data_IF_294681416470
#
_entry.id   IF_294681416470
#
_cell.length_a   1.000
_cell.length_b   1.000
_cell.length_c   1.000
_cell.angle_alpha   90.00
_cell.angle_beta   90.00
_cell.angle_gamma   90.00
#
_symmetry.space_group_name_H-M   'P 1'
#
loop_
_entity.id
_entity.type
_entity.pdbx_description
1 polymer ?
#
# COMPACT_ATOMS: atom_id res chain seq x y z
N UNK A 1 -7.91 -0.18 20.29
CA UNK A 1 -7.45 1.27 20.29
C UNK A 1 -6.89 1.70 18.21
N UNK A 2 -6.75 0.75 17.74
CA UNK A 2 -6.23 1.20 15.80
C UNK A 2 -6.89 2.22 15.25
N UNK A 3 -8.43 2.12 15.54
CA UNK A 3 -9.77 2.48 14.91
C UNK A 3 -9.11 4.16 15.01
N UNK A 4 -8.27 4.60 15.71
CA UNK A 4 -8.78 6.25 16.23
C UNK A 4 -7.58 6.82 15.28
N UNK A 5 -6.51 6.78 14.74
CA UNK A 5 -5.47 7.59 13.83
C UNK A 5 -6.47 7.46 12.29
N UNK A 6 -6.48 6.06 11.64
CA UNK A 6 -6.96 5.88 10.33
C UNK A 6 -8.08 6.90 10.54
N UNK A 7 -8.92 6.85 11.75
CA UNK A 7 -10.40 7.44 11.49
C UNK A 7 -10.57 9.26 11.66
N UNK A 8 -9.03 9.43 12.40
CA UNK A 8 -9.31 10.58 12.46
C UNK A 8 -8.59 11.66 10.48
N UNK A 9 -7.99 10.93 10.16
CA UNK A 9 -7.55 11.55 9.07
C UNK A 9 -8.28 11.34 7.83
N UNK A 10 -9.22 9.95 8.02
CA UNK A 10 -10.47 9.78 7.44
C UNK A 10 -11.14 10.92 7.57
N UNK A 11 -12.00 11.21 8.69
CA UNK A 11 -12.59 12.54 9.34
C UNK A 11 -12.09 13.77 8.70
N UNK A 12 -11.10 14.10 8.87
CA UNK A 12 -10.37 15.18 8.02
C UNK A 12 -10.68 15.40 6.36
N UNK A 13 -10.52 13.98 5.65
CA UNK A 13 -10.86 14.00 4.74
C UNK A 13 -11.85 14.16 3.48
N UNK A 14 -13.08 13.60 4.85
CA UNK A 14 -14.38 13.33 4.45
C UNK A 14 -14.88 15.13 4.44
N UNK A 15 -14.39 15.40 5.58
CA UNK A 15 -14.45 17.29 5.53
C UNK A 15 -14.94 17.81 4.61
N UNK A 16 -13.43 17.82 3.67
CA UNK A 16 -13.00 18.47 2.35
C UNK A 16 -13.54 17.88 1.28
N UNK A 17 -13.78 16.74 1.10
CA UNK A 17 -14.53 16.05 0.25
C UNK A 17 -15.80 16.69 -0.17
N UNK A 18 -16.49 17.26 0.78
CA UNK A 18 -18.17 17.83 0.45
C UNK A 18 -17.90 19.22 -0.56
N UNK A 19 -16.72 19.67 -0.71
CA UNK A 19 -16.84 20.64 -1.77
C UNK A 19 -16.74 20.23 -3.07
N UNK A 20 -17.03 19.42 -3.93
CA UNK A 20 -16.86 18.83 -4.83
C UNK A 20 -18.15 17.91 -5.14
N UNK A 21 -18.80 17.99 -5.94
CA UNK A 21 -19.57 16.73 -6.66
C UNK A 21 -18.91 16.42 -7.49
N UNK A 22 -18.94 14.64 -6.91
CA UNK A 22 -18.61 13.77 -8.17
C UNK A 22 -19.60 12.92 -8.60
N UNK A 23 -20.01 13.25 -9.38
CA UNK A 23 -21.33 12.84 -10.79
C UNK A 23 -21.58 11.20 -10.07
N UNK A 24 -21.02 10.43 -9.48
CA UNK A 24 -21.26 8.97 -9.46
C UNK A 24 -20.67 8.85 -7.91
N UNK A 25 -21.96 8.04 -7.28
CA UNK A 25 -21.42 7.20 -5.65
C UNK A 25 -20.27 6.53 -5.64
N UNK A 26 -19.87 5.68 -6.72
CA UNK A 26 -19.08 4.54 -6.96
C UNK A 26 -17.54 4.99 -7.03
N UNK A 27 -17.32 6.17 -7.54
CA UNK A 27 -16.26 7.51 -7.74
C UNK A 27 -15.89 8.07 -6.64
N UNK A 28 -16.99 8.33 -5.62
CA UNK A 28 -16.78 8.74 -4.58
C UNK A 28 -15.99 8.33 -3.97
N UNK A 29 -16.37 6.92 -3.33
CA UNK A 29 -15.85 5.74 -2.23
C UNK A 29 -14.71 5.82 -3.19
N UNK A 30 -14.13 5.50 -4.19
CA UNK A 30 -12.76 5.12 -4.51
C UNK A 30 -11.67 6.46 -4.54
N UNK A 31 -12.48 7.94 -4.77
CA UNK A 31 -11.59 8.90 -4.52
C UNK A 31 -11.39 9.17 -2.63
N UNK A 32 -12.21 8.70 -2.43
CA UNK A 32 -11.67 8.87 -0.48
C UNK A 32 -10.79 7.50 -0.25
N UNK A 33 -10.84 6.51 -0.63
CA UNK A 33 -10.03 5.36 -0.52
C UNK A 33 -9.08 5.67 -0.96
N UNK A 34 -8.66 6.31 -2.19
CA UNK A 34 -7.56 6.75 -2.89
C UNK A 34 -6.75 7.88 -2.13
N UNK A 35 -7.48 8.86 -1.79
CA UNK A 35 -6.99 10.00 -0.41
C UNK A 35 -5.88 9.31 0.71
N UNK A 36 -6.18 8.09 0.96
CA UNK A 36 -5.50 7.57 2.01
C UNK A 36 -4.27 6.38 1.93
N UNK A 37 -3.32 6.76 1.88
CA UNK A 37 -2.15 5.77 1.31
C UNK A 37 -1.99 5.14 2.75
N UNK A 38 -2.27 3.75 2.25
CA UNK A 38 -1.68 2.41 3.46
C UNK A 38 -0.70 2.41 3.79
N UNK A 39 0.11 2.46 2.46
CA UNK A 39 1.57 1.82 2.39
C UNK A 39 1.91 3.53 1.63
N UNK A 40 2.93 3.88 2.90
CA UNK A 40 3.73 5.44 2.15
C UNK A 40 5.32 4.96 1.31
N UNK A 41 5.64 3.63 1.80
CA UNK A 41 7.20 3.16 1.11
C UNK A 41 6.96 1.87 0.21
N UNK A 42 7.31 1.28 -0.80
CA UNK A 42 7.77 0.58 -1.28
C UNK A 42 9.29 0.41 -1.04
N UNK A 43 9.74 -0.68 -0.35
CA UNK A 43 11.00 -1.95 -0.30
C UNK A 43 10.98 -2.59 -1.98
N UNK A 44 11.80 -2.45 -3.22
CA UNK A 44 12.13 -3.09 -4.28
C UNK A 44 13.48 -3.22 -3.90
N UNK A 45 14.26 -4.03 -4.23
CA UNK A 45 15.39 -4.57 -4.36
C UNK A 45 16.28 -4.09 -2.84
N UNK A 46 17.18 -2.59 -3.64
CA UNK A 46 17.88 -1.90 -2.82
C UNK A 46 17.05 -0.49 -2.88
N UNK A 47 16.19 -0.79 -3.25
CA UNK A 47 15.44 0.45 -3.20
C UNK A 47 14.44 1.05 -2.41
N UNK A 48 14.06 1.91 -1.86
CA UNK A 48 12.99 2.37 -0.78
C UNK A 48 12.52 4.01 -1.55
N UNK A 49 10.90 3.25 -1.65
CA UNK A 49 10.26 4.53 -3.33
C UNK A 49 8.64 4.54 -2.42
N UNK A 50 8.81 6.19 -2.49
CA UNK A 50 7.75 7.02 -2.20
C UNK A 50 6.67 6.62 -3.11
N UNK A 51 5.38 6.42 -2.38
CA UNK A 51 4.16 5.95 -2.98
C UNK A 51 3.48 6.98 -3.34
N UNK A 52 2.92 7.09 -4.59
CA UNK A 52 1.75 8.47 -4.80
C UNK A 52 0.65 8.24 -4.69
N UNK A 53 0.15 7.25 -4.71
CA UNK A 53 -1.42 6.83 -4.76
C UNK A 53 -1.42 5.72 -3.89
N UNK A 54 -3.02 5.49 -3.18
CA UNK A 54 -3.04 4.27 -2.43
C UNK A 54 -3.42 2.65 -3.37
N UNK A 55 -3.05 1.68 -3.16
CA UNK A 55 -3.09 0.73 -3.82
C UNK A 55 -3.63 -0.88 -2.63
N UNK A 56 -4.85 -0.77 -2.92
CA UNK A 56 -5.61 -2.16 -2.02
C UNK A 56 -4.88 -3.31 -2.08
N UNK A 57 -3.34 -3.58 -1.28
CA UNK A 57 -2.39 -4.22 -0.62
C UNK A 57 -2.99 -4.92 0.68
N UNK A 58 -3.52 -6.01 0.92
CA UNK A 58 -4.14 -6.61 2.44
C UNK A 58 -2.91 -6.60 3.01
N UNK A 59 -2.53 -5.52 3.57
CA UNK A 59 -1.42 -5.07 4.57
C UNK A 59 -2.03 -4.26 5.52
N UNK A 60 -1.55 -4.95 6.95
CA UNK A 60 -1.90 -4.28 8.16
C UNK A 60 -0.90 -3.10 7.81
N UNK A 61 -1.14 -1.89 7.80
CA UNK A 61 -0.35 -0.79 7.87
C UNK A 61 0.56 -0.24 9.40
N UNK A 62 -0.13 -0.92 10.60
CA UNK A 62 0.63 -0.96 12.22
C UNK A 62 2.17 -2.24 11.95
N UNK A 63 1.20 -3.28 11.79
CA UNK A 63 2.39 -4.73 11.12
C UNK A 63 3.52 -4.43 10.66
N UNK A 64 3.01 -3.28 9.45
CA UNK A 64 4.05 -3.35 8.20
C UNK A 64 4.95 -2.09 8.64
N UNK A 65 4.61 -0.90 9.23
CA UNK A 65 5.25 0.14 9.55
C UNK A 65 5.03 1.18 8.45
N UNK A 66 3.78 0.68 7.71
CA UNK A 66 3.50 0.98 6.18
C UNK A 66 4.91 1.23 5.24
N UNK A 67 5.43 -0.01 5.19
CA UNK A 67 6.50 0.10 4.11
C UNK A 67 5.59 -1.48 3.65
N UNK A 68 5.72 -2.13 1.93
CA UNK A 68 5.83 -2.46 1.32
C UNK A 68 7.07 -3.43 1.42
N UNK A 69 6.90 -4.70 0.76
CA UNK A 69 8.34 -5.42 0.51
C UNK A 69 8.22 -6.12 -0.50
N UNK A 70 8.75 -5.89 -0.94
CA UNK A 70 8.52 -6.54 -2.61
C UNK A 70 9.99 -7.30 -3.10
N UNK A 71 9.66 -8.35 -3.56
CA UNK A 71 10.72 -8.97 -3.94
C UNK A 71 11.47 -8.56 -5.40
N UNK A 72 12.57 -8.20 -5.81
CA UNK A 72 12.59 -7.69 -7.18
C UNK A 72 12.50 -8.53 -8.56
N UNK A 73 12.52 -9.84 -8.30
CA UNK A 73 12.22 -11.07 -9.48
C UNK A 73 10.79 -11.22 -9.55
N UNK A 74 10.16 -11.84 -8.72
CA UNK A 74 8.97 -12.14 -8.95
C UNK A 74 7.91 -11.59 -8.18
N UNK A 75 7.79 -10.25 -8.23
CA UNK A 75 7.64 -9.04 -7.64
C UNK A 75 6.32 -9.54 -6.07
N UNK A 76 6.73 -10.17 -5.62
CA UNK A 76 5.99 -10.83 -4.29
C UNK A 76 5.93 -10.00 -3.42
N UNK A 77 4.86 -9.50 -2.57
CA UNK A 77 4.65 -8.82 -1.84
C UNK A 77 4.62 -9.44 -0.26
N UNK A 78 5.26 -8.58 0.75
CA UNK A 78 5.77 -9.22 1.95
C UNK A 78 5.16 -8.01 2.86
N UNK A 79 4.99 -8.04 4.49
CA UNK A 79 4.90 -7.14 5.41
C UNK A 79 5.99 -6.63 5.95
N UNK A 80 6.83 -7.83 6.16
CA UNK A 80 7.95 -7.65 6.79
C UNK A 80 9.17 -7.58 5.95
N UNK A 81 10.53 -7.24 6.28
CA UNK A 81 11.76 -7.19 5.83
C UNK A 81 12.63 -8.90 6.39
N UNK A 82 11.90 -9.81 7.71
CA UNK A 82 12.85 -11.07 7.77
C UNK A 82 11.77 -11.73 6.66
N UNK A 83 10.02 -11.49 6.37
CA UNK A 83 10.10 -12.19 5.43
C UNK A 83 9.93 -12.02 3.73
N UNK A 84 10.94 -11.43 3.74
CA UNK A 84 11.36 -11.27 2.47
C UNK A 84 12.65 -11.75 2.01
N UNK A 85 13.80 -11.71 3.61
CA UNK A 85 14.74 -12.20 3.67
C UNK A 85 14.72 -13.93 3.27
N UNK A 86 13.73 -14.50 4.37
CA UNK A 86 13.14 -15.96 3.62
C UNK A 86 12.91 -15.93 2.38
N UNK A 87 12.11 -15.57 1.57
CA UNK A 87 11.24 -15.19 0.64
C UNK A 87 13.08 -15.51 -0.38
N UNK A 88 14.05 -14.63 -0.42
CA UNK A 88 14.95 -14.40 -1.35
C UNK A 88 15.61 -16.04 -1.39
N UNK A 89 16.05 -16.73 -0.35
CA UNK A 89 16.82 -18.08 -0.15
C UNK A 89 15.84 -18.50 -1.08
N UNK A 90 14.79 -18.87 -1.51
CA UNK A 90 13.55 -19.83 -1.85
C UNK A 90 13.21 -19.24 -2.98
N UNK A 91 13.50 -18.05 -3.05
CA UNK A 91 12.46 -17.97 -4.91
C UNK A 91 13.79 -18.41 -6.34
N UNK A 92 13.13 -18.92 -7.05
CA UNK A 92 13.77 -19.40 -8.15
C UNK A 92 13.59 -18.27 -9.11
N UNK A 93 12.91 -17.41 -8.97
CA UNK A 93 12.83 -16.02 -10.16
C UNK A 93 13.98 -15.84 -10.26
N UNK A 94 14.61 -15.69 -11.85
CA UNK A 94 15.77 -14.42 -11.85
C UNK A 94 15.42 -13.54 -13.09
N UNK A 95 14.22 -13.76 -13.97
CA UNK A 95 13.76 -13.08 -14.88
C UNK A 95 12.59 -12.89 -14.50
N UNK A 96 11.57 -12.16 -15.19
CA UNK A 96 10.16 -11.88 -15.38
C UNK A 96 9.29 -13.32 -16.04
N UNK A 97 8.24 -13.72 -15.21
CA UNK A 97 7.96 -15.05 -15.95
C UNK A 97 6.66 -14.89 -17.44
N UNK A 98 7.42 -15.53 -18.50
CA UNK A 98 7.41 -15.47 -19.97
C UNK A 98 8.40 -16.53 -20.54
N UNK A 99 7.72 -16.66 -22.01
CA UNK A 99 8.79 -17.79 -22.68
C UNK A 99 9.67 -16.70 -23.74
#
# INVERSE_FOLDING_TARGET
QARSVLDRRFSEILQRSEKHMVHNPQDYELSLITKMKTVDYVRYGQYEVDCWYFSPYPINPEESGRILYICEYCLKYMAAYSALEKHYSKCRYRHPPGD
#
